data_IF_213687836635
#
_entry.id   IF_213687836635
#
_cell.length_a   1.000
_cell.length_b   1.000
_cell.length_c   1.000
_cell.angle_alpha   90.00
_cell.angle_beta   90.00
_cell.angle_gamma   90.00
#
_symmetry.space_group_name_H-M   'P 1'
#
loop_
_entity.id
_entity.type
_entity.pdbx_description
1 polymer ?
#
# COMPACT_ATOMS: atom_id res chain seq x y z
N UNK A 1 10.54 -18.11 -11.24
CA UNK A 1 10.35 -18.54 -10.03
C UNK A 1 9.19 -17.96 -8.78
N UNK A 2 9.06 -18.90 -7.86
CA UNK A 2 8.37 -18.25 -6.76
C UNK A 2 8.96 -17.40 -5.70
N UNK A 3 10.37 -18.36 -5.87
CA UNK A 3 11.68 -17.42 -4.69
C UNK A 3 11.62 -16.12 -5.98
N UNK A 4 12.01 -15.75 -7.09
CA UNK A 4 12.32 -14.45 -7.39
C UNK A 4 11.04 -13.42 -6.87
N UNK A 5 9.88 -13.87 -7.17
CA UNK A 5 8.35 -13.13 -7.31
C UNK A 5 8.85 -12.78 -5.92
N UNK A 6 8.78 -13.55 -4.46
CA UNK A 6 9.02 -13.08 -2.97
C UNK A 6 10.27 -12.22 -2.86
N UNK A 7 11.47 -12.45 -3.41
CA UNK A 7 12.37 -11.26 -3.84
C UNK A 7 12.29 -10.03 -4.18
N UNK A 8 11.54 -9.89 -4.99
CA UNK A 8 10.80 -8.66 -6.14
C UNK A 8 9.94 -8.06 -4.85
N UNK A 9 9.12 -8.77 -4.30
CA UNK A 9 7.90 -8.25 -3.34
C UNK A 9 8.60 -7.65 -2.10
N UNK A 10 9.61 -7.96 -1.89
CA UNK A 10 10.01 -7.79 -0.46
C UNK A 10 10.98 -6.22 -0.71
N UNK A 11 11.53 -6.08 -2.31
CA UNK A 11 12.18 -5.37 -2.58
C UNK A 11 11.51 -4.16 -3.24
N UNK A 12 10.61 -4.05 -3.10
CA UNK A 12 9.54 -3.06 -4.34
C UNK A 12 10.04 -1.84 -3.84
N UNK A 13 9.86 -1.58 -2.51
CA UNK A 13 9.79 -0.30 -2.02
C UNK A 13 10.92 0.35 -2.24
N UNK A 14 12.14 -0.23 -1.69
CA UNK A 14 13.59 -0.15 -2.03
C UNK A 14 14.00 0.81 -3.39
N UNK A 15 13.68 -0.44 -4.41
CA UNK A 15 13.87 -0.29 -5.27
C UNK A 15 13.19 1.44 -5.92
N UNK A 16 11.67 1.82 -5.28
CA UNK A 16 11.12 2.66 -6.14
C UNK A 16 11.36 3.69 -5.66
N UNK A 17 12.60 3.47 -4.54
CA UNK A 17 12.55 5.53 -3.46
C UNK A 17 13.61 5.86 -4.51
N UNK A 18 14.26 5.35 -5.31
CA UNK A 18 14.92 6.12 -6.28
C UNK A 18 14.38 5.92 -7.72
N UNK A 19 13.50 5.58 -8.35
CA UNK A 19 12.70 5.48 -9.64
C UNK A 19 11.49 6.80 -9.34
N UNK A 20 11.02 6.11 -8.01
CA UNK A 20 9.63 7.54 -8.23
C UNK A 20 9.78 8.66 -8.63
N UNK A 21 10.75 9.63 -8.54
CA UNK A 21 11.04 10.94 -9.08
C UNK A 21 11.19 11.07 -10.37
N UNK A 22 11.87 9.92 -11.35
CA UNK A 22 11.38 9.94 -12.52
C UNK A 22 10.22 9.20 -13.47
N UNK A 23 9.34 8.46 -12.65
CA UNK A 23 8.47 7.34 -13.30
C UNK A 23 7.43 7.60 -12.13
N UNK A 24 6.84 8.12 -11.54
CA UNK A 24 5.98 8.64 -10.56
C UNK A 24 4.61 7.54 -10.84
N UNK A 25 3.81 7.98 -11.98
CA UNK A 25 2.93 6.76 -12.05
C UNK A 25 3.25 5.93 -12.42
N UNK A 26 4.27 4.72 -12.90
CA UNK A 26 4.81 3.29 -13.03
C UNK A 26 4.97 3.28 -11.85
N UNK A 27 5.74 4.00 -11.18
CA UNK A 27 5.93 3.63 -9.52
C UNK A 27 4.58 3.16 -8.68
N UNK A 28 3.89 4.35 -8.74
CA UNK A 28 2.32 4.50 -7.83
C UNK A 28 1.87 3.42 -7.99
N UNK A 29 1.84 2.73 -9.20
CA UNK A 29 0.72 1.60 -10.03
C UNK A 29 1.14 0.44 -9.45
N UNK A 30 2.73 0.01 -9.66
CA UNK A 30 3.47 -1.01 -9.26
C UNK A 30 3.01 -1.21 -7.54
N UNK A 31 3.15 -0.21 -6.73
CA UNK A 31 3.24 -0.26 -5.02
C UNK A 31 1.91 -0.32 -5.10
N UNK A 32 0.68 0.36 -6.16
CA UNK A 32 -1.02 -0.03 -5.88
C UNK A 32 -0.88 -1.55 -5.65
N UNK A 33 -0.50 -1.90 -6.87
CA UNK A 33 -0.67 -3.71 -6.41
C UNK A 33 -0.45 -4.32 -6.12
N UNK A 34 0.60 -4.08 -5.62
CA UNK A 34 1.66 -4.56 -4.16
C UNK A 34 0.68 -5.03 -3.10
N UNK A 35 0.31 -3.40 -2.94
CA UNK A 35 -0.31 -3.16 -1.63
C UNK A 35 -1.52 -3.99 -1.47
N UNK A 36 -2.45 -3.90 -2.81
CA UNK A 36 -3.75 -4.62 -2.90
C UNK A 36 -3.56 -6.15 -2.57
N UNK A 37 -2.61 -6.68 -3.12
CA UNK A 37 -2.31 -8.20 -2.87
C UNK A 37 -1.86 -8.14 -1.18
N UNK A 38 -1.29 -7.74 -0.72
CA UNK A 38 -0.60 -7.26 0.22
C UNK A 38 -1.83 -7.45 1.59
N UNK A 39 -3.34 -6.28 1.14
CA UNK A 39 -4.25 -6.10 1.64
C UNK A 39 -4.77 -7.67 1.81
N UNK A 40 -4.86 -7.98 0.86
CA UNK A 40 -6.18 -9.04 0.40
C UNK A 40 -5.85 -10.30 1.47
N UNK A 41 -4.62 -10.40 1.71
CA UNK A 41 -3.76 -11.50 2.20
C UNK A 41 -3.57 -11.50 3.66
N UNK A 42 -3.60 -10.21 4.42
CA UNK A 42 -3.86 -9.58 5.16
C UNK A 42 -4.86 -10.23 6.57
N UNK A 43 -4.00 -10.77 7.43
CA UNK A 43 -5.62 -11.67 8.40
C UNK A 43 -5.77 -10.69 9.88
N UNK A 44 -4.62 -10.02 10.01
CA UNK A 44 -4.50 -9.53 11.45
C UNK A 44 -3.72 -7.84 11.65
N UNK A 45 -4.30 -7.21 12.90
CA UNK A 45 -3.73 -5.94 12.85
C UNK A 45 -2.44 -5.54 12.54
N UNK A 46 -1.47 -6.49 12.90
CA UNK A 46 0.17 -6.68 12.92
C UNK A 46 0.14 -5.90 11.20
N UNK A 47 -0.77 -7.00 10.50
CA UNK A 47 -0.23 -6.73 8.80
C UNK A 47 -0.96 -5.92 8.37
N UNK A 48 -2.17 -5.28 8.50
CA UNK A 48 -2.94 -3.82 8.48
C UNK A 48 -2.14 -2.94 8.86
N UNK A 49 -0.89 -2.83 9.88
CA UNK A 49 -0.29 -1.91 10.18
C UNK A 49 1.05 -1.59 9.17
N UNK A 50 0.91 -3.15 8.55
CA UNK A 50 2.06 -3.04 6.92
C UNK A 50 1.80 -2.34 5.84
N UNK A 51 0.64 -2.85 5.99
CA UNK A 51 -0.43 -2.09 4.42
C UNK A 51 -0.08 -0.22 4.67
N UNK A 52 -0.53 -0.18 5.84
CA UNK A 52 -1.12 1.32 6.25
C UNK A 52 0.29 2.26 6.27
N UNK A 53 1.57 1.64 6.62
CA UNK A 53 2.35 1.92 6.15
C UNK A 53 3.13 2.29 4.99
N UNK A 54 2.78 1.37 4.32
CA UNK A 54 3.16 1.41 2.39
C UNK A 54 2.28 2.79 2.17
N UNK A 55 0.80 2.42 2.58
CA UNK A 55 -0.08 3.90 2.02
C UNK A 55 0.63 5.08 2.50
N UNK A 56 1.41 5.27 3.62
CA UNK A 56 2.27 6.54 4.08
C UNK A 56 3.17 6.75 3.12
N UNK A 57 3.78 5.83 2.85
CA UNK A 57 5.31 5.84 2.04
C UNK A 57 4.64 6.12 0.91
N UNK A 58 3.77 5.73 0.26
CA UNK A 58 2.63 6.86 -1.13
C UNK A 58 2.73 8.23 -0.99
N UNK A 59 2.15 8.50 0.66
CA UNK A 59 1.89 9.81 0.62
C UNK A 59 3.45 10.71 0.62
N UNK A 60 4.44 10.21 1.11
CA UNK A 60 5.62 10.83 1.36
C UNK A 60 5.98 11.01 0.07
N UNK A 61 6.18 10.35 -0.66
CA UNK A 61 6.63 10.04 -2.48
C UNK A 61 4.99 11.07 -3.14
N UNK A 62 4.19 11.82 -2.56
CA UNK A 62 3.35 13.15 -2.93
C UNK A 62 2.15 11.77 -4.26
N UNK A 63 2.14 10.66 -3.68
CA UNK A 63 1.08 9.68 -3.84
C UNK A 63 -0.40 9.68 -3.88
N UNK A 64 -0.71 11.23 -3.17
CA UNK A 64 -1.98 11.08 -2.32
C UNK A 64 -3.23 10.44 -3.31
N UNK A 65 -3.38 10.77 -4.09
CA UNK A 65 -4.29 10.62 -5.34
C UNK A 65 -4.65 9.18 -5.58
N UNK A 66 -3.65 8.69 -5.40
CA UNK A 66 -2.58 6.67 -5.56
C UNK A 66 -3.37 6.04 -3.81
N UNK A 67 -3.01 7.06 -3.18
CA UNK A 67 -3.38 6.37 -1.57
C UNK A 67 -4.23 6.47 -1.48
N UNK A 68 -5.28 7.56 -1.37
CA UNK A 68 -6.82 7.74 -1.11
C UNK A 68 -7.30 6.84 -2.21
N UNK A 69 -7.17 6.67 -3.42
CA UNK A 69 -7.61 5.77 -4.18
C UNK A 69 -8.25 4.19 -3.69
N UNK A 70 -6.64 3.94 -2.98
CA UNK A 70 -6.39 2.70 -2.43
C UNK A 70 -6.83 2.60 -0.91
N UNK A 71 -7.11 3.42 -0.46
CA UNK A 71 -8.04 3.55 1.15
C UNK A 71 -9.72 3.15 0.93
N UNK A 72 -9.82 3.89 0.08
CA UNK A 72 -11.70 4.06 -0.30
C UNK A 72 -11.61 2.93 -0.84
N UNK A 73 -11.16 2.45 -1.41
CA UNK A 73 -11.16 0.35 -2.33
C UNK A 73 -10.88 -0.11 -1.22
N UNK A 74 -10.40 -0.58 -0.24
CA UNK A 74 -10.30 -1.09 0.83
C UNK A 74 -11.32 -1.17 2.27
N UNK A 75 -11.70 0.11 2.02
CA UNK A 75 -12.99 0.41 2.89
C UNK A 75 -14.05 -0.32 2.08
N UNK A 76 -14.67 -0.24 1.09
CA UNK A 76 -15.38 -0.84 -0.36
C UNK A 76 -15.63 -2.11 -0.02
N UNK A 77 -14.41 -2.49 0.01
CA UNK A 77 -14.00 -4.52 -0.48
C UNK A 77 -14.09 -5.41 0.78
N UNK A 78 -13.72 -4.31 2.03
CA UNK A 78 -13.08 -5.23 3.39
C UNK A 78 -13.94 -4.78 4.30
N UNK A 79 -15.45 -4.24 4.13
CA UNK A 79 -16.17 -3.12 5.33
C UNK A 79 -16.14 -3.79 6.58
N UNK A 80 -16.48 -5.58 6.25
CA UNK A 80 -16.28 -6.16 7.97
C UNK A 80 -14.81 -6.60 8.62
N UNK A 81 -13.72 -5.74 8.47
CA UNK A 81 -12.67 -5.82 8.85
C UNK A 81 -12.78 -4.43 9.58
N UNK A 82 -12.84 -4.89 10.65
CA UNK A 82 -13.11 -3.80 11.67
C UNK A 82 -11.20 -2.88 11.95
N UNK A 83 -10.31 -4.50 12.15
CA UNK A 83 -9.11 -3.62 12.56
C UNK A 83 -8.82 -2.97 11.25
N UNK A 84 -8.72 -3.22 10.22
CA UNK A 84 -8.22 -2.68 8.50
C UNK A 84 -8.72 -1.26 8.98
N UNK A 85 -10.33 -1.11 9.21
CA UNK A 85 -10.74 0.48 8.79
C UNK A 85 -10.19 1.31 9.98
N UNK A 86 -10.06 0.36 10.74
CA UNK A 86 -9.42 1.20 12.17
C UNK A 86 -8.26 1.65 12.14
N UNK A 87 -7.12 1.16 11.37
CA UNK A 87 -5.59 1.58 10.43
C UNK A 87 -5.83 2.26 9.91
N UNK A 88 -6.79 2.05 8.54
CA UNK A 88 -7.13 3.35 7.60
C UNK A 88 -7.58 4.32 8.17
N UNK A 89 -8.42 4.57 8.95
CA UNK A 89 -8.46 5.88 9.63
C UNK A 89 -6.99 6.67 9.85
N UNK A 90 -5.91 6.47 10.63
CA UNK A 90 -4.88 6.54 10.80
C UNK A 90 -4.34 7.36 9.22
N UNK A 91 -4.07 6.50 8.19
CA UNK A 91 -3.80 6.99 7.02
C UNK A 91 -4.86 8.05 6.43
N UNK A 92 -6.12 8.16 6.86
CA UNK A 92 -7.02 9.47 5.84
C UNK A 92 -6.57 10.83 6.66
N UNK A 93 -6.01 10.61 8.03
CA UNK A 93 -5.79 11.91 8.82
C UNK A 93 -4.11 12.36 8.33
N UNK A 94 -3.65 11.86 7.44
CA UNK A 94 -2.44 11.81 6.30
C UNK A 94 -2.94 12.52 5.21
N UNK A 95 -4.51 12.48 4.49
CA UNK A 95 -4.77 12.99 3.30
C UNK A 95 -5.30 13.98 3.19
#
# INVERSE_FOLDING_TARGET
SAASDVYKRQNLFYYAQFLVMDYPNEIYELCANYIREQCAQATDRRLYKKVCKDLLQLIKWKGNATAKLLVDEFKATYPRRSALLDELQKVERKL
#
